data_IF_172705152971
#
_entry.id   IF_172705152971
#
_cell.length_a   1.000
_cell.length_b   1.000
_cell.length_c   1.000
_cell.angle_alpha   90.00
_cell.angle_beta   90.00
_cell.angle_gamma   90.00
#
_symmetry.space_group_name_H-M   'P 1'
#
loop_
_entity.id
_entity.type
_entity.pdbx_description
1 polymer ?
#
# COMPACT_ATOMS: atom_id res chain seq x y z
N UNK A 1 -27.49 48.61 13.98
CA UNK A 1 -27.02 47.51 13.61
C UNK A 1 -27.56 47.98 11.57
N UNK A 2 -26.39 47.55 11.34
CA UNK A 2 -26.33 47.10 9.56
C UNK A 2 -26.91 45.49 9.68
N UNK A 3 -27.66 45.40 9.01
CA UNK A 3 -28.00 44.18 8.17
C UNK A 3 -27.47 43.74 6.71
N UNK A 4 -26.31 43.32 6.90
CA UNK A 4 -25.66 42.31 5.50
C UNK A 4 -26.05 42.44 5.02
N UNK A 5 -26.96 42.94 3.88
CA UNK A 5 -27.95 41.81 2.97
C UNK A 5 -27.01 41.54 1.86
N UNK A 6 -26.46 39.91 1.83
CA UNK A 6 -25.85 39.60 1.31
C UNK A 6 -26.82 39.44 -0.41
N UNK A 7 -26.47 39.84 -1.34
CA UNK A 7 -27.80 39.59 -2.43
C UNK A 7 -27.61 38.26 -3.13
N UNK A 8 -28.83 38.08 -3.22
CA UNK A 8 -29.45 36.52 -3.46
C UNK A 8 -28.35 35.46 -4.43
N UNK A 9 -28.15 36.25 -5.77
CA UNK A 9 -26.72 35.49 -6.20
C UNK A 9 -25.56 35.27 -5.64
N UNK A 10 -24.98 35.97 -4.78
CA UNK A 10 -23.87 35.70 -4.08
C UNK A 10 -23.90 34.59 -3.28
N UNK A 11 -25.46 34.61 -2.31
CA UNK A 11 -25.58 33.37 -2.05
C UNK A 11 -25.77 31.92 -2.28
N UNK A 12 -26.55 32.18 -3.16
CA UNK A 12 -26.41 30.62 -4.63
C UNK A 12 -24.93 30.52 -4.65
N UNK A 13 -24.22 31.21 -5.26
CA UNK A 13 -22.94 31.18 -6.04
C UNK A 13 -22.14 30.17 -4.53
N UNK A 14 -22.14 30.72 -3.99
CA UNK A 14 -21.42 30.53 -2.50
C UNK A 14 -21.98 28.66 -2.01
N UNK A 15 -23.32 28.99 -1.46
CA UNK A 15 -24.35 27.30 -1.41
C UNK A 15 -23.46 26.28 -2.53
N UNK A 16 -23.59 26.63 -3.94
CA UNK A 16 -23.06 25.62 -5.23
C UNK A 16 -21.53 25.48 -5.09
N UNK A 17 -20.52 26.23 -4.63
CA UNK A 17 -18.94 25.88 -4.19
C UNK A 17 -18.65 25.14 -3.26
N UNK A 18 -19.55 25.44 -1.62
CA UNK A 18 -19.62 24.48 -0.56
C UNK A 18 -19.34 23.37 -1.42
N UNK A 19 -21.16 22.96 -1.56
CA UNK A 19 -21.73 21.60 -1.79
C UNK A 19 -20.40 21.31 -2.90
N UNK A 20 -19.80 21.22 -4.15
CA UNK A 20 -18.89 21.21 -5.14
C UNK A 20 -17.97 20.67 -4.23
N UNK A 21 -17.56 21.50 -3.17
CA UNK A 21 -15.96 21.56 -2.19
C UNK A 21 -16.15 19.86 -1.64
N UNK A 22 -17.59 20.17 -0.43
CA UNK A 22 -17.92 18.54 -0.06
C UNK A 22 -18.10 17.79 -0.84
N UNK A 23 -18.36 17.37 -2.09
CA UNK A 23 -18.36 16.52 -2.92
C UNK A 23 -16.79 15.91 -3.31
N UNK A 24 -16.39 16.84 -3.92
CA UNK A 24 -14.85 16.94 -4.27
C UNK A 24 -14.30 16.31 -3.04
N UNK A 25 -14.33 16.66 -1.77
CA UNK A 25 -13.40 16.36 -0.55
C UNK A 25 -13.55 15.08 -0.44
N UNK A 26 -15.40 14.48 -0.59
CA UNK A 26 -15.82 13.07 -0.28
C UNK A 26 -14.91 12.27 -1.01
N UNK A 27 -15.18 12.54 -2.52
CA UNK A 27 -14.67 11.75 -3.83
C UNK A 27 -12.87 10.96 -3.88
N UNK A 28 -12.29 12.40 -3.11
CA UNK A 28 -11.28 12.45 -2.32
C UNK A 28 -10.65 11.39 -1.47
N UNK A 29 -11.19 11.46 -0.90
CA UNK A 29 -10.89 10.75 0.62
C UNK A 29 -12.05 9.22 0.55
N UNK A 30 -12.25 9.03 -0.60
CA UNK A 30 -13.01 7.83 -0.90
C UNK A 30 -11.65 6.62 -2.06
N UNK A 31 -11.19 7.91 -2.43
CA UNK A 31 -10.14 7.46 -3.50
C UNK A 31 -8.76 6.57 -2.82
N UNK A 32 -8.75 7.99 -1.68
CA UNK A 32 -7.61 7.30 -0.50
C UNK A 32 -7.54 6.54 0.29
N UNK A 33 -9.01 6.15 0.55
CA UNK A 33 -8.74 5.24 2.21
C UNK A 33 -8.60 3.81 1.82
N UNK A 34 -7.89 3.38 2.57
CA UNK A 34 -7.24 1.50 2.57
C UNK A 34 -8.72 0.98 2.49
N UNK A 35 -9.55 0.58 1.48
CA UNK A 35 -10.27 -0.11 1.52
C UNK A 35 -10.41 -1.35 0.86
N UNK A 36 -9.49 -1.15 -0.41
CA UNK A 36 -9.78 -2.16 -1.39
C UNK A 36 -9.01 -3.37 -0.80
N UNK A 37 -9.09 -4.70 -0.37
CA UNK A 37 -8.40 -5.41 -0.59
C UNK A 37 -7.72 -6.30 -1.60
N UNK A 38 -6.62 -6.34 -2.08
CA UNK A 38 -6.23 -6.93 -3.17
C UNK A 38 -5.61 -8.59 -3.26
N UNK A 39 -5.09 -9.03 -1.93
CA UNK A 39 -4.87 -10.45 -2.52
C UNK A 39 -4.81 -10.49 -0.44
N UNK A 40 -4.84 -12.23 -0.28
CA UNK A 40 -4.15 -12.46 1.02
C UNK A 40 -2.80 -13.17 0.80
N UNK A 41 -2.10 -12.75 2.51
CA UNK A 41 -0.98 -13.21 2.49
C UNK A 41 -1.19 -14.66 2.60
N UNK A 42 -0.96 -15.71 1.85
CA UNK A 42 -1.05 -17.33 2.37
C UNK A 42 0.38 -17.76 3.05
N UNK A 43 0.12 -17.30 4.49
CA UNK A 43 0.91 -17.69 5.15
C UNK A 43 1.99 -19.35 4.98
N UNK A 44 0.94 -20.44 5.06
CA UNK A 44 0.99 -21.77 5.16
C UNK A 44 1.93 -21.95 3.93
N UNK A 45 1.91 -21.38 2.42
CA UNK A 45 2.28 -21.63 1.71
C UNK A 45 3.42 -20.43 1.54
N UNK A 46 4.25 -19.85 2.50
CA UNK A 46 5.06 -19.15 2.60
C UNK A 46 6.13 -20.57 3.66
N UNK A 47 5.32 -20.60 4.22
CA UNK A 47 5.88 -21.29 5.43
C UNK A 47 6.55 -22.59 4.27
N UNK A 48 5.52 -23.45 3.83
CA UNK A 48 6.13 -24.38 3.01
C UNK A 48 7.20 -24.11 1.71
N UNK A 49 7.35 -22.96 1.31
CA UNK A 49 8.48 -22.61 0.23
C UNK A 49 9.77 -22.19 1.35
N UNK A 50 9.48 -21.74 2.70
CA UNK A 50 10.67 -21.13 3.22
C UNK A 50 11.57 -22.78 3.76
N UNK A 51 10.46 -23.68 3.93
CA UNK A 51 11.18 -24.91 4.20
C UNK A 51 11.53 -25.58 3.62
N UNK A 52 11.48 -25.75 2.05
CA UNK A 52 11.70 -26.16 0.89
C UNK A 52 13.27 -25.62 0.41
N UNK A 53 13.27 -23.83 0.99
CA UNK A 53 14.54 -22.94 0.80
C UNK A 53 15.11 -23.60 1.55
N UNK A 54 15.32 -24.22 2.79
CA UNK A 54 16.28 -24.07 4.24
C UNK A 54 16.89 -25.62 3.56
N UNK A 55 15.93 -26.48 3.01
CA UNK A 55 16.23 -27.87 2.77
C UNK A 55 17.49 -27.68 1.83
N UNK A 56 17.04 -26.96 0.54
CA UNK A 56 18.00 -26.91 -0.31
C UNK A 56 19.18 -26.01 0.28
N UNK A 57 19.15 -25.01 0.93
CA UNK A 57 19.92 -23.82 1.34
C UNK A 57 21.28 -24.60 2.63
N UNK A 58 20.98 -25.91 3.03
CA UNK A 58 21.87 -26.33 4.12
C UNK A 58 23.48 -26.19 3.61
N UNK A 59 23.53 -26.09 1.96
CA UNK A 59 25.00 -25.61 1.65
C UNK A 59 25.24 -23.86 1.64
N UNK A 60 25.04 -22.92 1.75
CA UNK A 60 25.12 -21.56 1.51
C UNK A 60 24.25 -21.19 2.91
N UNK A 61 25.45 -20.92 4.27
CA UNK A 61 24.81 -20.19 5.17
C UNK A 61 24.77 -18.39 5.67
N UNK A 62 24.85 -18.12 4.03
CA UNK A 62 24.74 -16.45 3.92
C UNK A 62 23.41 -16.54 3.62
N UNK A 63 22.77 -17.17 2.82
CA UNK A 63 21.39 -16.90 1.96
C UNK A 63 20.36 -16.22 3.29
N UNK A 64 19.88 -15.32 3.11
CA UNK A 64 18.25 -15.00 3.94
C UNK A 64 17.36 -15.29 3.25
N UNK A 65 16.28 -16.57 4.02
CA UNK A 65 14.95 -17.00 3.43
C UNK A 65 14.78 -16.09 3.34
N UNK A 66 13.92 -16.38 1.79
CA UNK A 66 12.79 -15.35 1.23
C UNK A 66 11.77 -15.73 0.60
N UNK A 67 10.86 -15.58 0.65
CA UNK A 67 9.64 -16.18 -0.52
C UNK A 67 9.24 -14.67 -1.42
N UNK A 68 9.54 -14.39 -2.07
CA UNK A 68 9.95 -13.68 -3.14
C UNK A 68 7.90 -14.03 -3.95
N UNK A 69 7.25 -13.03 -3.72
CA UNK A 69 5.40 -13.55 -4.65
C UNK A 69 4.98 -12.52 -5.13
N UNK A 70 4.75 -13.15 -6.75
CA UNK A 70 4.56 -12.03 -7.65
C UNK A 70 3.13 -12.98 -8.15
N UNK A 71 1.97 -12.54 -8.06
CA UNK A 71 0.57 -12.62 -8.60
C UNK A 71 -0.10 -12.20 -9.59
N UNK A 72 -0.95 -12.38 -10.02
CA UNK A 72 -1.73 -11.11 -11.22
C UNK A 72 -2.99 -11.30 -10.01
N UNK A 73 -3.48 -9.90 -10.45
CA UNK A 73 -4.46 -9.62 -9.28
C UNK A 73 -5.54 -9.81 -9.89
N UNK A 74 -6.37 -10.56 -10.21
CA UNK A 74 -7.29 -10.84 -11.01
C UNK A 74 -8.79 -10.75 -10.11
N UNK A 75 -9.67 -11.96 -9.66
CA UNK A 75 -10.91 -11.82 -8.91
C UNK A 75 -10.66 -10.83 -7.62
N UNK A 76 -8.96 -10.90 -6.92
CA UNK A 76 -8.38 -10.90 -5.39
C UNK A 76 -8.72 -8.97 -5.48
N UNK A 77 -9.56 -8.64 -6.25
CA UNK A 77 -9.38 -7.03 -6.03
C UNK A 77 -10.94 -7.11 -5.51
N UNK A 78 -11.33 -6.28 -4.20
CA UNK A 78 -12.51 -5.91 -3.77
C UNK A 78 -12.50 -5.81 -3.01
N UNK A 79 -13.46 -4.15 -2.20
CA UNK A 79 -13.96 -3.80 -1.30
C UNK A 79 -13.87 -4.57 0.37
N UNK A 80 -13.33 -4.75 0.87
CA UNK A 80 -12.86 -5.45 2.33
C UNK A 80 -13.14 -4.81 3.53
N UNK A 81 -14.09 -4.69 4.24
CA UNK A 81 -14.07 -3.64 5.41
C UNK A 81 -12.86 -4.05 6.37
N UNK A 82 -12.63 -5.03 6.54
CA UNK A 82 -11.60 -5.84 7.27
C UNK A 82 -10.31 -4.95 7.08
N UNK A 83 -9.99 -4.30 5.72
CA UNK A 83 -9.31 -3.15 5.47
C UNK A 83 -9.07 -2.03 6.56
N UNK A 84 -10.51 -1.90 7.37
CA UNK A 84 -10.53 -0.27 8.09
C UNK A 84 -9.84 -1.31 9.69
N UNK A 85 -10.89 -2.17 10.05
CA UNK A 85 -10.44 -2.73 11.25
C UNK A 85 -9.28 -3.51 11.70
N UNK A 86 -8.87 -4.39 10.82
CA UNK A 86 -7.76 -5.81 11.22
C UNK A 86 -6.56 -4.53 11.88
N UNK A 87 -5.68 -5.30 12.44
CA UNK A 87 -4.39 -4.51 13.06
C UNK A 87 -3.59 -4.62 11.71
N UNK A 88 -2.34 -3.80 12.02
CA UNK A 88 -1.55 -3.44 11.41
C UNK A 88 -0.54 -2.99 11.94
N UNK A 89 1.18 -3.48 12.20
CA UNK A 89 2.25 -3.00 11.91
C UNK A 89 3.20 -2.47 11.16
N UNK A 90 3.49 -1.23 11.33
CA UNK A 90 4.25 -0.96 10.67
C UNK A 90 5.95 -1.21 10.98
N UNK A 91 6.98 -1.70 10.40
CA UNK A 91 8.84 -2.26 11.06
C UNK A 91 9.38 -1.03 10.02
N UNK A 92 9.10 -0.34 9.17
CA UNK A 92 10.08 0.38 7.97
C UNK A 92 9.72 0.70 6.76
N UNK A 93 10.08 1.87 6.22
CA UNK A 93 10.10 1.95 5.41
C UNK A 93 11.27 3.30 4.41
N UNK A 94 10.98 2.85 3.03
CA UNK A 94 11.64 3.86 2.40
C UNK A 94 11.97 3.20 1.21
N UNK A 95 13.35 3.89 0.25
CA UNK A 95 13.62 3.12 -1.25
C UNK A 95 14.75 2.05 -0.98
N UNK A 96 14.41 0.91 -2.25
CA UNK A 96 15.64 0.25 -2.21
C UNK A 96 16.79 1.10 -2.79
N UNK A 97 18.09 0.03 -2.21
CA UNK A 97 19.14 0.37 -2.92
C UNK A 97 19.83 0.05 -4.58
N UNK A 98 18.32 -0.94 -5.17
CA UNK A 98 18.75 -1.50 -6.05
C UNK A 98 19.16 -0.20 -7.36
N UNK A 99 20.00 -0.38 -7.87
CA UNK A 99 20.42 0.78 -8.98
C UNK A 99 18.86 0.35 -10.35
N UNK A 100 18.71 -0.87 -10.95
CA UNK A 100 17.55 -1.21 -11.48
C UNK A 100 16.52 -1.05 -11.29
N UNK A 101 16.28 -1.43 -10.12
CA UNK A 101 14.58 -0.85 -9.31
C UNK A 101 14.50 -0.38 -8.39
N UNK A 102 14.83 0.95 -8.06
CA UNK A 102 14.54 2.04 -6.69
C UNK A 102 13.25 1.82 -6.54
N UNK A 103 12.71 1.28 -6.20
CA UNK A 103 11.49 1.05 -5.82
C UNK A 103 11.03 1.51 -4.37
N UNK A 104 9.77 2.26 -4.08
CA UNK A 104 9.66 2.74 -2.42
C UNK A 104 8.87 1.00 -2.01
N UNK A 105 9.39 0.64 -0.63
CA UNK A 105 9.35 -0.46 0.01
C UNK A 105 8.75 -0.19 1.53
N UNK A 106 7.50 -0.65 2.02
CA UNK A 106 7.10 -0.93 3.10
C UNK A 106 7.01 -2.05 3.61
N UNK A 107 7.83 -2.55 5.26
CA UNK A 107 8.03 -3.32 5.64
C UNK A 107 7.02 -3.55 7.02
N UNK A 108 6.22 -4.64 7.08
CA UNK A 108 5.08 -4.40 8.23
C UNK A 108 5.52 -5.51 8.84
N UNK A 109 5.02 -6.17 9.99
CA UNK A 109 5.01 -7.18 10.42
C UNK A 109 3.96 -7.86 10.74
N UNK A 110 3.56 -9.64 10.57
CA UNK A 110 2.53 -10.29 10.91
C UNK A 110 3.11 -11.32 12.18
N UNK A 111 2.35 -11.44 13.07
CA UNK A 111 2.08 -12.17 14.37
C UNK A 111 2.10 -14.08 13.79
N UNK A 112 2.93 -14.71 14.25
CA UNK A 112 2.78 -15.94 13.89
C UNK A 112 1.07 -16.58 13.46
N UNK A 113 0.61 -17.63 12.84
CA UNK A 113 -0.32 -17.85 12.88
C UNK A 113 -2.03 -16.78 12.72
N UNK A 114 -1.36 -15.72 12.47
CA UNK A 114 -2.55 -15.13 12.23
C UNK A 114 -2.86 -14.61 10.46
N UNK A 115 -4.26 -15.09 10.11
CA UNK A 115 -4.31 -14.44 8.67
C UNK A 115 -3.72 -13.01 8.33
N UNK A 116 -3.67 -12.58 7.16
CA UNK A 116 -3.34 -11.30 6.91
C UNK A 116 -3.81 -10.82 5.82
N UNK A 117 -4.01 -10.13 5.15
CA UNK A 117 -4.40 -9.13 3.52
C UNK A 117 -4.07 -7.73 3.42
N UNK A 118 -3.20 -8.04 1.80
CA UNK A 118 -3.06 -7.09 1.78
C UNK A 118 -3.94 -5.76 1.06
N UNK A 119 -4.20 -4.58 1.89
CA UNK A 119 -5.00 -3.46 1.20
C UNK A 119 -4.23 -2.44 0.94
N UNK A 120 -5.33 -1.73 0.01
CA UNK A 120 -4.61 -0.65 -0.89
C UNK A 120 -5.97 0.12 -1.09
N UNK A 121 -5.84 1.60 -1.29
CA UNK A 121 -6.46 2.52 -1.85
C UNK A 121 -6.77 1.89 -3.12
N UNK A 122 -8.25 2.05 -3.91
CA UNK A 122 -8.90 2.53 -5.08
C UNK A 122 -7.66 3.01 -6.20
N UNK A 123 -7.54 3.94 -5.39
CA UNK A 123 -6.67 4.85 -6.77
C UNK A 123 -5.48 3.62 -7.16
N UNK A 124 -4.37 3.23 -6.19
CA UNK A 124 -3.47 2.14 -6.53
C UNK A 124 -4.02 0.75 -6.77
N UNK A 125 -5.38 0.01 -6.69
CA UNK A 125 -5.74 -0.78 -6.85
C UNK A 125 -5.89 -0.70 -8.65
N UNK A 126 -6.54 0.34 -9.35
CA UNK A 126 -6.87 0.53 -10.39
C UNK A 126 -6.22 0.81 -11.30
N UNK A 127 -4.21 1.33 -10.39
CA UNK A 127 -3.02 1.60 -11.21
C UNK A 127 -2.69 0.22 -11.54
N UNK A 128 -2.84 -0.62 -10.41
CA UNK A 128 -2.29 -2.52 -10.65
C UNK A 128 -3.07 -2.78 -11.62
N UNK A 129 -4.35 -2.67 -11.65
CA UNK A 129 -5.29 -3.17 -12.66
C UNK A 129 -4.86 -2.93 -14.31
N UNK A 130 -5.03 -1.13 -14.21
CA UNK A 130 -4.73 -0.32 -15.50
C UNK A 130 -2.98 -1.28 -16.16
N UNK A 131 -2.20 -1.09 -15.62
CA UNK A 131 -0.35 -1.63 -15.42
C UNK A 131 -0.78 -3.00 -15.40
N UNK A 132 -1.83 -4.02 -16.57
CA UNK A 132 -1.37 -4.98 -16.51
C UNK A 132 0.10 -5.69 -16.66
N UNK A 133 1.26 -4.66 -16.52
CA UNK A 133 2.30 -5.38 -17.00
C UNK A 133 2.98 -5.83 -15.82
N UNK A 134 2.79 -4.93 -14.67
CA UNK A 134 3.56 -5.21 -13.03
C UNK A 134 2.50 -5.87 -12.31
N UNK A 135 2.98 -6.82 -12.19
CA UNK A 135 2.30 -7.37 -11.06
C UNK A 135 2.54 -7.12 -9.52
N UNK A 136 1.59 -7.12 -8.44
CA UNK A 136 1.98 -6.93 -7.28
C UNK A 136 3.35 -7.83 -6.80
N UNK A 137 4.29 -6.96 -5.89
CA UNK A 137 5.20 -7.78 -5.74
C UNK A 137 5.23 -7.76 -4.18
N UNK A 138 5.72 -8.69 -3.36
CA UNK A 138 6.18 -8.28 -1.99
C UNK A 138 6.74 -9.52 -1.61
N UNK A 139 7.26 -9.68 -0.28
CA UNK A 139 8.63 -10.16 -0.30
C UNK A 139 8.28 -10.40 1.38
N UNK A 140 8.15 -11.75 1.71
CA UNK A 140 8.08 -12.37 3.03
C UNK A 140 9.43 -12.95 3.91
N UNK A 141 9.90 -12.52 4.67
CA UNK A 141 10.96 -13.15 5.14
C UNK A 141 10.70 -13.78 6.55
N UNK A 142 11.10 -14.65 7.29
CA UNK A 142 10.96 -15.45 8.78
C UNK A 142 11.32 -14.47 9.28
N UNK A 143 10.93 -14.11 10.91
CA UNK A 143 11.79 -13.83 11.79
C UNK A 143 11.22 -14.36 12.94
N UNK A 144 12.15 -14.30 14.40
CA UNK A 144 12.28 -14.86 15.17
C UNK A 144 10.80 -15.01 16.29
N UNK A 145 9.82 -14.16 15.66
CA UNK A 145 8.48 -14.04 16.77
C UNK A 145 7.12 -13.78 15.22
N UNK A 146 7.30 -14.45 13.97
CA UNK A 146 6.33 -14.32 12.90
C UNK A 146 6.94 -13.86 11.85
N UNK A 147 6.39 -13.19 10.87
CA UNK A 147 7.08 -12.57 9.56
C UNK A 147 7.22 -11.29 9.06
N UNK A 148 8.07 -10.82 8.57
CA UNK A 148 8.48 -9.44 8.09
C UNK A 148 7.52 -10.07 6.54
N UNK A 149 6.79 -8.79 6.33
CA UNK A 149 6.29 -8.79 4.83
C UNK A 149 6.36 -7.19 4.42
N UNK A 150 7.32 -7.04 3.21
CA UNK A 150 7.63 -5.99 2.40
C UNK A 150 6.74 -6.16 1.10
N UNK A 151 6.37 -4.89 0.90
CA UNK A 151 5.43 -4.62 -0.20
C UNK A 151 6.54 -3.43 -0.97
N UNK A 152 6.64 -3.88 -1.84
CA UNK A 152 7.38 -3.13 -3.38
C UNK A 152 6.20 -2.63 -4.12
N UNK A 153 6.18 -1.44 -3.07
CA UNK A 153 5.33 -0.27 -4.62
C UNK A 153 6.31 0.25 -5.62
N UNK A 154 5.37 -0.48 -6.67
CA UNK A 154 6.17 -0.13 -8.09
C UNK A 154 6.40 1.37 -8.71
N UNK A 155 6.33 2.50 -7.92
CA UNK A 155 6.17 3.57 -8.12
C UNK A 155 7.94 4.54 -7.76
N UNK A 156 8.71 3.65 -8.77
CA UNK A 156 9.89 4.31 -8.56
C UNK A 156 9.95 5.61 -9.69
N UNK A 157 8.91 5.40 -10.56
CA UNK A 157 8.81 6.70 -11.42
C UNK A 157 8.91 8.42 -10.52
N UNK A 158 7.80 7.86 -9.31
CA UNK A 158 7.62 9.02 -8.56
C UNK A 158 8.44 10.25 -8.11
N UNK A 159 9.93 9.09 -7.70
CA UNK A 159 11.24 9.47 -7.31
C UNK A 159 11.75 10.10 -7.82
N UNK A 160 11.82 10.77 -9.20
CA UNK A 160 12.37 11.97 -9.89
C UNK A 160 11.93 12.76 -10.04
N UNK A 161 10.49 12.89 -10.52
CA UNK A 161 9.53 14.18 -10.10
C UNK A 161 10.07 14.89 -8.90
N UNK A 162 9.98 14.24 -8.29
CA UNK A 162 10.07 14.42 -6.64
C UNK A 162 11.10 15.23 -6.40
N UNK A 163 12.61 14.71 -6.58
CA UNK A 163 14.02 15.21 -6.42
C UNK A 163 13.51 16.82 -7.35
N UNK A 164 13.15 16.46 -8.47
CA UNK A 164 13.31 17.80 -9.68
C UNK A 164 12.27 18.82 -9.18
N UNK A 165 11.14 18.48 -8.58
CA UNK A 165 10.23 19.97 -7.99
C UNK A 165 10.47 20.24 -7.01
N UNK A 166 11.23 19.17 -5.77
CA UNK A 166 11.26 19.89 -4.49
C UNK A 166 12.66 20.23 -3.90
N UNK A 167 13.93 18.97 -4.54
CA UNK A 167 14.96 19.42 -4.18
C UNK A 167 14.80 17.65 -3.34
N UNK A 168 14.12 17.06 -3.03
CA UNK A 168 13.94 16.12 -1.89
C UNK A 168 13.69 14.59 -2.63
N UNK A 169 14.16 13.40 -2.47
CA UNK A 169 13.92 12.43 -3.28
C UNK A 169 12.47 11.57 -2.05
N UNK A 170 11.99 12.09 -1.42
CA UNK A 170 11.50 11.50 -0.50
C UNK A 170 10.14 12.48 -0.09
N UNK A 171 10.07 13.29 -0.88
CA UNK A 171 8.51 14.22 -0.85
C UNK A 171 7.34 13.43 -1.15
N UNK A 172 7.26 12.24 -1.46
CA UNK A 172 6.23 11.48 -1.61
C UNK A 172 5.85 10.65 -1.09
N UNK A 173 6.74 10.08 0.06
CA UNK A 173 7.03 9.08 0.58
C UNK A 173 5.62 8.99 2.00
N UNK A 174 5.26 9.72 2.66
CA UNK A 174 3.80 10.02 3.58
C UNK A 174 2.86 9.48 2.34
N UNK A 175 2.95 10.30 0.71
CA UNK A 175 1.65 9.38 0.56
C UNK A 175 1.53 8.14 -0.36
N UNK A 176 3.21 7.81 -0.33
CA UNK A 176 3.35 6.51 -0.95
C UNK A 176 3.03 4.99 0.20
N UNK A 177 3.48 5.98 1.28
CA UNK A 177 3.12 4.76 2.52
C UNK A 177 1.38 4.78 2.83
N UNK A 178 1.05 5.92 2.61
CA UNK A 178 -0.82 5.25 2.18
C UNK A 178 -1.94 4.80 1.24
N UNK A 179 -0.54 4.33 0.21
CA UNK A 179 -1.04 3.31 -1.08
C UNK A 179 -1.45 1.92 -0.57
N UNK A 180 -0.31 1.15 0.19
CA UNK A 180 -0.53 -0.44 0.38
C UNK A 180 -0.49 -0.31 1.97
N UNK A 181 -1.07 -1.30 2.29
CA UNK A 181 -0.86 -1.77 3.89
C UNK A 181 -1.23 -3.29 4.19
N UNK A 182 -0.32 -3.77 5.20
CA UNK A 182 -0.90 -5.32 5.41
C UNK A 182 -1.58 -5.26 6.75
N UNK A 183 -2.61 -5.71 6.78
CA UNK A 183 -3.84 -5.76 7.72
C UNK A 183 -3.60 -7.62 8.22
N UNK A 184 -3.39 -7.69 9.58
CA UNK A 184 -3.78 -9.19 10.09
C UNK A 184 -5.30 -8.95 11.14
N UNK A 185 -5.68 -10.92 11.27
CA UNK A 185 -6.43 -10.84 12.31
C UNK A 185 -6.28 -10.45 13.72
N UNK A 186 -7.02 -9.69 14.51
CA UNK A 186 -6.41 -9.32 15.83
C UNK A 186 -5.96 -10.27 17.01
#
# INVERSE_FOLDING_TARGET
>A
MKKTIIPYKIKGSVVTITILFGILSLFLTCLFAKIVRVKFVEIDFVLEKLEIQSKAQANNPRAIPRVDVQRRLGSDIRPDLRCLFWATTVVGRGWTNDSADRDFFIDYYIPPDKKAMICTTPALAAALIAKRTKPLLYKVYPTEYGFRVRIVEGLSKVRKPCKNWTGNVDCADSLLSRQAIIRYEP
#
